data_IF_290981651319
#
_entry.id   IF_290981651319
#
_cell.length_a   1.000
_cell.length_b   1.000
_cell.length_c   1.000
_cell.angle_alpha   90.00
_cell.angle_beta   90.00
_cell.angle_gamma   90.00
#
_symmetry.space_group_name_H-M   'P 1'
#
loop_
_entity.id
_entity.type
_entity.pdbx_description
1 polymer ?
#
# COMPACT_ATOMS: atom_id res chain seq x y z
N UNK A 1 32.07 2.16 -9.83
CA UNK A 1 30.63 2.09 -9.29
C UNK A 1 29.79 1.13 -8.69
N UNK A 2 29.94 0.59 -7.70
CA UNK A 2 29.53 -0.18 -6.91
C UNK A 2 27.58 0.32 -6.48
N UNK A 3 26.95 0.01 -7.85
CA UNK A 3 25.32 0.00 -7.24
C UNK A 3 25.07 -1.11 -6.79
N UNK A 4 25.26 -1.00 -5.45
CA UNK A 4 24.36 -2.02 -4.43
C UNK A 4 22.92 -1.94 -4.57
N UNK A 5 22.37 -3.30 -5.51
CA UNK A 5 21.48 -3.70 -5.53
C UNK A 5 21.39 -4.07 -4.06
N UNK A 6 20.55 -2.72 -2.65
CA UNK A 6 20.44 -2.59 -2.09
C UNK A 6 18.64 -3.94 -1.45
N UNK A 7 19.02 -4.62 -0.99
CA UNK A 7 17.51 -4.92 0.05
C UNK A 7 16.64 -5.82 -0.17
N UNK A 8 16.83 -6.99 0.32
CA UNK A 8 15.44 -7.86 0.11
C UNK A 8 14.20 -6.89 0.33
N UNK A 9 13.02 -6.83 -0.38
CA UNK A 9 12.36 -5.62 -0.62
C UNK A 9 11.18 -5.86 0.80
N UNK A 10 11.15 -5.33 1.53
CA UNK A 10 10.55 -5.45 2.80
C UNK A 10 8.31 -5.08 2.39
N UNK A 11 7.78 -5.93 2.74
CA UNK A 11 7.05 -6.25 2.23
C UNK A 11 5.72 -4.64 2.31
N UNK A 12 6.25 -3.52 3.27
CA UNK A 12 5.95 -2.04 2.79
C UNK A 12 6.34 -1.27 1.84
N UNK A 13 7.77 -1.51 1.63
CA UNK A 13 7.81 -0.76 0.25
C UNK A 13 7.46 -1.12 -1.18
N UNK A 14 7.16 -2.79 -0.39
CA UNK A 14 6.36 -3.23 -2.08
C UNK A 14 4.78 -2.56 -1.63
N UNK A 15 4.07 -2.62 -1.20
CA UNK A 15 3.40 -2.52 -0.55
C UNK A 15 2.94 -0.50 -1.46
N UNK A 16 3.59 0.25 -0.59
CA UNK A 16 4.09 1.48 -0.96
C UNK A 16 3.96 1.82 -2.37
N UNK A 17 4.82 0.62 -3.09
CA UNK A 17 5.37 1.51 -4.50
C UNK A 17 4.29 0.86 -5.26
N UNK A 18 3.81 -0.32 -5.26
CA UNK A 18 2.25 -0.76 -5.83
C UNK A 18 1.07 0.46 -5.63
N UNK A 19 0.99 0.55 -4.92
CA UNK A 19 -0.36 1.75 -4.23
C UNK A 19 0.35 3.11 -5.13
N UNK A 20 1.48 3.76 -5.38
CA UNK A 20 1.96 4.76 -5.96
C UNK A 20 1.63 4.40 -7.05
N UNK A 21 2.01 2.84 -7.85
CA UNK A 21 2.27 2.69 -9.41
C UNK A 21 0.33 2.75 -9.98
N UNK A 22 -0.59 1.90 -8.78
CA UNK A 22 -1.82 1.96 -9.38
C UNK A 22 -2.41 3.68 -9.30
N UNK A 23 -2.49 4.34 -8.28
CA UNK A 23 -2.78 5.66 -8.15
C UNK A 23 -2.28 6.19 -9.31
N UNK A 24 -1.19 6.36 -10.14
CA UNK A 24 -0.57 6.82 -11.56
C UNK A 24 -1.72 6.19 -12.70
N UNK A 25 -2.10 5.05 -12.72
CA UNK A 25 -2.24 3.75 -13.69
C UNK A 25 -3.90 4.07 -13.49
N UNK A 26 -4.84 4.22 -12.64
CA UNK A 26 -5.74 5.19 -12.70
C UNK A 26 -6.26 6.07 -12.54
N UNK A 27 -5.10 7.00 -12.27
CA UNK A 27 -5.37 8.94 -12.18
C UNK A 27 -6.16 9.25 -10.92
N UNK A 28 -5.83 8.37 -9.86
CA UNK A 28 -6.65 8.73 -8.50
C UNK A 28 -5.13 9.81 -7.79
N UNK A 29 -6.05 10.88 -7.45
CA UNK A 29 -5.03 11.36 -6.55
C UNK A 29 -5.23 11.14 -4.88
N UNK A 30 -3.98 11.90 -4.28
CA UNK A 30 -4.35 11.48 -3.10
C UNK A 30 -5.49 12.23 -1.93
N UNK A 31 -6.09 12.91 -2.27
CA UNK A 31 -7.16 13.58 -1.48
C UNK A 31 -8.61 12.51 -1.67
N UNK A 32 -8.81 12.10 -3.05
CA UNK A 32 -9.79 11.46 -3.84
C UNK A 32 -9.08 9.80 -2.53
N UNK A 33 -8.24 9.47 -2.92
CA UNK A 33 -7.60 8.32 -2.15
C UNK A 33 -8.33 7.89 -0.99
N UNK A 34 -8.31 9.33 0.37
CA UNK A 34 -8.16 9.39 1.03
C UNK A 34 -9.87 9.31 2.12
N UNK A 35 -10.38 10.21 0.78
CA UNK A 35 -11.74 10.65 0.76
C UNK A 35 -12.44 8.88 0.80
N UNK A 36 -12.16 7.62 -0.49
CA UNK A 36 -12.73 6.67 -0.36
C UNK A 36 -11.93 5.47 0.38
N UNK A 37 -11.06 5.51 0.78
CA UNK A 37 -10.35 5.04 2.25
C UNK A 37 -11.44 5.79 3.53
N UNK A 38 -12.40 6.58 3.92
CA UNK A 38 -12.19 7.36 4.88
C UNK A 38 -11.35 7.81 5.69
N UNK A 39 -10.27 8.38 5.21
CA UNK A 39 -9.29 8.58 6.29
C UNK A 39 -8.78 10.22 5.99
N UNK A 40 -8.88 11.03 6.45
CA UNK A 40 -8.29 12.53 6.61
C UNK A 40 -6.48 12.22 5.53
N UNK A 41 -6.07 13.28 4.78
CA UNK A 41 -4.82 13.41 3.91
C UNK A 41 -3.77 13.25 4.65
N UNK A 42 -3.68 13.79 5.66
CA UNK A 42 -2.63 13.78 6.79
C UNK A 42 -2.51 12.14 7.36
N UNK A 43 -3.72 11.31 7.81
CA UNK A 43 -3.68 10.01 7.99
C UNK A 43 -3.25 8.71 6.90
N UNK A 44 -3.47 9.35 5.83
CA UNK A 44 -3.17 8.36 4.39
C UNK A 44 -1.18 8.93 4.49
N UNK A 45 -0.94 10.01 3.98
CA UNK A 45 0.17 10.36 4.41
C UNK A 45 1.19 9.21 5.50
N UNK A 46 0.87 9.32 6.01
CA UNK A 46 1.07 8.59 7.52
C UNK A 46 1.15 7.30 7.04
N UNK A 47 0.48 6.75 6.72
CA UNK A 47 0.12 5.05 6.41
C UNK A 47 0.82 4.56 5.02
N UNK A 48 1.15 5.55 4.11
CA UNK A 48 1.60 5.31 2.93
C UNK A 48 3.62 5.24 3.41
N UNK A 49 3.79 6.14 4.49
CA UNK A 49 5.36 5.97 4.67
C UNK A 49 5.51 4.58 5.78
N UNK A 50 4.03 4.18 6.28
CA UNK A 50 4.10 2.78 7.20
C UNK A 50 2.99 2.30 7.02
N UNK A 51 3.05 1.67 5.75
CA UNK A 51 1.82 0.86 5.32
C UNK A 51 1.42 -0.27 6.22
N UNK A 52 2.27 -0.79 7.53
CA UNK A 52 1.91 -1.80 8.67
C UNK A 52 0.81 -1.02 9.30
N UNK A 53 0.38 0.32 9.24
CA UNK A 53 -0.89 1.41 9.87
C UNK A 53 -1.63 1.21 9.62
N UNK A 54 -2.51 0.75 8.30
CA UNK A 54 -3.31 0.65 8.26
C UNK A 54 -4.30 -0.33 8.22
N UNK A 55 -5.29 -0.74 8.93
CA UNK A 55 -6.36 -1.70 9.67
C UNK A 55 -6.65 -2.37 8.18
N UNK A 56 -7.03 -3.11 8.83
CA UNK A 56 -7.64 -4.26 7.72
C UNK A 56 -8.69 -4.03 6.58
N UNK A 57 -9.40 -3.23 7.26
CA UNK A 57 -10.64 -2.65 6.74
C UNK A 57 -10.03 -1.33 5.60
N UNK A 58 -8.75 -0.72 5.98
CA UNK A 58 -8.49 0.40 4.85
C UNK A 58 -7.93 -0.24 3.96
N UNK A 59 -7.16 -1.11 4.24
CA UNK A 59 -6.57 -2.11 3.43
C UNK A 59 -7.37 -2.93 2.23
N UNK A 60 -8.79 -3.20 2.89
CA UNK A 60 -9.80 -3.70 1.92
C UNK A 60 -10.27 -2.49 0.85
N UNK A 61 -10.66 -1.32 1.69
CA UNK A 61 -11.32 -0.23 1.06
C UNK A 61 -9.84 0.03 -0.28
N UNK A 62 -8.85 0.36 0.11
CA UNK A 62 -7.74 0.54 -0.64
C UNK A 62 -7.28 -0.48 -2.12
N UNK A 63 -7.31 -1.51 -1.69
CA UNK A 63 -7.32 -2.59 -2.32
C UNK A 63 -8.45 -2.54 -3.62
N UNK A 64 -10.13 -2.36 -3.64
CA UNK A 64 -10.99 -2.25 -3.83
C UNK A 64 -10.45 -0.68 -5.13
N UNK A 65 -10.54 0.12 -4.58
CA UNK A 65 -10.19 1.97 -4.52
C UNK A 65 -9.28 2.09 -6.19
N UNK A 66 -8.07 1.09 -5.28
CA UNK A 66 -6.92 0.67 -6.63
C UNK A 66 -6.64 -0.61 -7.89
N UNK A 67 -8.09 -0.91 -7.66
CA UNK A 67 -8.39 -2.35 -8.94
C UNK A 67 -7.03 -3.08 -8.56
N UNK A 68 -7.05 -3.55 -7.27
CA UNK A 68 -5.58 -4.63 -7.09
C UNK A 68 -6.65 -6.15 -7.10
N UNK A 69 -6.13 -7.26 -7.91
CA UNK A 69 -6.77 -8.52 -8.16
C UNK A 69 -6.58 -8.72 -6.73
N UNK A 70 -7.05 -10.00 -6.38
CA UNK A 70 -7.11 -11.26 -5.33
C UNK A 70 -5.57 -11.93 -5.36
N UNK A 71 -4.77 -11.98 -6.02
CA UNK A 71 -3.82 -12.55 -6.48
C UNK A 71 -2.23 -11.76 -5.86
N UNK A 72 -2.46 -10.36 -6.20
CA UNK A 72 -1.67 -9.27 -5.73
C UNK A 72 -2.12 -9.01 -4.12
N UNK A 73 -3.48 -9.26 -3.39
CA UNK A 73 -3.94 -9.39 -2.34
C UNK A 73 -3.67 -10.66 -1.77
N UNK A 74 -3.34 -11.16 -1.74
CA UNK A 74 -2.75 -12.68 -1.39
C UNK A 74 -1.26 -12.67 -1.15
N UNK A 75 -0.86 -12.19 -2.21
CA UNK A 75 0.91 -12.15 -2.18
C UNK A 75 1.54 -10.93 -1.61
N UNK A 76 1.05 -10.09 -1.27
CA UNK A 76 0.75 -9.03 -0.09
C UNK A 76 0.42 -9.22 1.38
N UNK A 77 -0.41 -9.66 1.52
CA UNK A 77 -0.99 -9.98 3.19
C UNK A 77 -0.18 -11.08 3.62
N UNK A 78 0.23 -11.97 3.26
CA UNK A 78 0.95 -13.41 3.15
C UNK A 78 2.56 -12.48 3.98
N UNK A 79 3.03 -11.87 3.87
CA UNK A 79 3.96 -11.10 4.31
C UNK A 79 4.16 -10.36 5.66
N UNK A 80 3.42 -9.66 5.55
CA UNK A 80 3.20 -8.65 6.13
C UNK A 80 2.02 -9.52 7.67
N UNK A 81 1.35 -10.66 7.45
CA UNK A 81 0.89 -11.21 8.37
C UNK A 81 1.69 -11.65 9.64
N UNK A 82 3.01 -12.42 8.66
CA UNK A 82 4.21 -13.06 9.62
C UNK A 82 4.59 -12.36 10.31
N UNK A 83 4.31 -11.37 10.46
CA UNK A 83 5.33 -9.84 11.12
C UNK A 83 4.69 -9.53 12.60
N UNK A 84 3.55 -9.83 12.75
CA UNK A 84 2.41 -9.15 13.62
C UNK A 84 2.22 -10.31 14.65
N UNK A 85 2.94 -11.67 14.68
CA UNK A 85 3.57 -12.36 15.40
C UNK A 85 4.13 -12.58 16.13
#
# INVERSE_FOLDING_TARGET
MAGTIKGAHNPEDILASLIAKNMRLYRIDKDDLAAEIRVSRTTLYNRLRRPSDFTFSELQLLFRALHFTQEDIVSLIKPLARRAS
#
